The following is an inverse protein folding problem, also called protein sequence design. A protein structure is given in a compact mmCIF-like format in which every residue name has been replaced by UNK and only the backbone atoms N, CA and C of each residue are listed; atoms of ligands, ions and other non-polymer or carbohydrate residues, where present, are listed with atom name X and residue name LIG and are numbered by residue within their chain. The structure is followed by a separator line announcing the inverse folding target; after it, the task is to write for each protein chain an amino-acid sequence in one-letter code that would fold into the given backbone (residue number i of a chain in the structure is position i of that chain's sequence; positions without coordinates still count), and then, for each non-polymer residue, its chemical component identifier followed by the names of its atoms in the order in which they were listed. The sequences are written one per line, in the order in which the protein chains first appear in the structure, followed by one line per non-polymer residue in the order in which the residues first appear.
data_IF_159193817266
#
_entry.id   IF_159193817266
#
_cell.length_a   1.000
_cell.length_b   1.000
_cell.length_c   1.000
_cell.angle_alpha   90.00
_cell.angle_beta   90.00
_cell.angle_gamma   90.00
#
_symmetry.space_group_name_H-M   'P 1'
#
loop_
_entity.id
_entity.type
_entity.pdbx_description
1 polymer ?
#
# COMPACT_ATOMS: atom_id res chain seq x y z
N UNK A 1 -54.31 3.02 -8.31
CA UNK A 1 -54.03 4.19 -7.72
C UNK A 1 -52.59 2.97 -7.54
N UNK A 2 -51.51 4.61 -7.14
CA UNK A 2 -50.52 3.78 -6.29
C UNK A 2 -49.08 3.69 -6.86
N UNK A 3 -48.73 4.67 -7.85
CA UNK A 3 -47.54 4.93 -8.23
C UNK A 3 -47.22 6.71 -8.07
N UNK A 4 -47.03 6.64 -6.79
CA UNK A 4 -46.12 7.68 -6.25
C UNK A 4 -44.84 7.65 -7.17
N UNK A 5 -44.56 8.37 -8.35
CA UNK A 5 -43.78 8.45 -9.31
C UNK A 5 -42.79 9.29 -8.24
N UNK A 6 -41.83 9.24 -7.43
CA UNK A 6 -40.73 10.15 -7.18
C UNK A 6 -40.07 10.80 -8.55
N UNK A 7 -40.41 11.91 -8.82
CA UNK A 7 -40.02 12.55 -10.12
C UNK A 7 -38.33 12.71 -9.53
N UNK A 8 -37.70 11.48 -9.45
CA UNK A 8 -36.31 12.25 -9.74
C UNK A 8 -36.24 12.91 -11.06
N UNK A 9 -35.43 14.00 -11.10
CA UNK A 9 -35.05 14.84 -12.12
C UNK A 9 -33.78 14.60 -13.00
N UNK A 10 -34.18 13.35 -13.68
CA UNK A 10 -33.45 12.39 -14.37
C UNK A 10 -32.26 13.85 -15.35
N UNK A 11 -31.25 14.38 -15.09
CA UNK A 11 -30.11 15.40 -16.16
C UNK A 11 -29.33 14.47 -16.50
N UNK A 12 -29.26 14.98 -17.77
CA UNK A 12 -28.17 14.60 -19.02
C UNK A 12 -26.90 15.07 -18.38
N UNK A 13 -25.59 14.31 -17.84
CA UNK A 13 -24.45 14.74 -17.25
C UNK A 13 -23.95 15.62 -18.17
N UNK A 14 -23.98 16.32 -19.07
CA UNK A 14 -23.38 16.92 -20.24
C UNK A 14 -24.11 18.48 -19.90
N UNK A 15 -25.51 18.39 -19.32
CA UNK A 15 -26.01 19.58 -18.37
C UNK A 15 -25.65 19.69 -17.46
N UNK A 16 -25.41 18.85 -16.34
CA UNK A 16 -25.21 18.82 -15.11
C UNK A 16 -23.32 19.25 -14.64
N UNK A 17 -22.78 19.01 -15.79
CA UNK A 17 -21.54 19.35 -15.50
C UNK A 17 -20.86 20.71 -15.86
N UNK A 18 -21.88 21.41 -16.20
CA UNK A 18 -21.82 22.77 -16.69
C UNK A 18 -21.92 24.00 -15.54
N UNK A 19 -22.83 23.41 -14.49
CA UNK A 19 -23.32 23.78 -13.17
C UNK A 19 -21.91 24.32 -12.19
N UNK A 20 -21.99 25.82 -12.00
CA UNK A 20 -20.62 25.73 -10.85
C UNK A 20 -20.82 24.86 -9.65
N UNK A 21 -21.54 24.28 -9.21
CA UNK A 21 -21.71 23.57 -7.91
C UNK A 21 -21.94 22.41 -7.89
N UNK A 22 -21.93 21.68 -8.82
CA UNK A 22 -21.92 20.16 -8.74
C UNK A 22 -21.52 19.20 -7.96
N UNK A 23 -21.78 18.39 -7.40
CA UNK A 23 -21.69 17.17 -6.32
C UNK A 23 -21.41 16.17 -6.96
N UNK A 24 -20.78 15.47 -6.51
CA UNK A 24 -20.00 13.68 -6.80
C UNK A 24 -21.76 13.19 -6.72
N UNK A 25 -22.38 13.42 -5.85
CA UNK A 25 -23.84 12.71 -5.59
C UNK A 25 -24.75 12.89 -6.61
N UNK A 26 -25.04 14.20 -7.14
CA UNK A 26 -25.67 15.01 -8.44
C UNK A 26 -25.07 14.11 -9.80
N UNK A 27 -23.84 13.44 -9.79
CA UNK A 27 -22.65 12.87 -10.85
C UNK A 27 -23.14 11.84 -11.16
N UNK A 28 -22.93 10.86 -9.57
CA UNK A 28 -23.48 9.45 -9.90
C UNK A 28 -24.55 8.63 -9.45
N UNK A 29 -26.11 10.08 -9.34
CA UNK A 29 -27.44 9.58 -9.48
C UNK A 29 -27.63 9.98 -11.39
N UNK A 30 -26.65 10.24 -12.05
CA UNK A 30 -27.20 10.53 -13.47
C UNK A 30 -27.19 9.27 -14.10
N UNK A 31 -28.39 9.16 -15.16
CA UNK A 31 -28.88 7.47 -15.55
C UNK A 31 -27.76 7.28 -16.65
N UNK A 32 -26.78 8.32 -17.25
CA UNK A 32 -25.96 8.15 -18.28
C UNK A 32 -24.48 8.26 -17.85
N UNK A 33 -24.48 7.97 -16.29
CA UNK A 33 -22.68 8.20 -15.96
C UNK A 33 -21.97 7.49 -16.87
N UNK A 34 -22.66 6.25 -16.61
CA UNK A 34 -21.90 4.96 -17.16
C UNK A 34 -21.63 4.87 -18.62
N UNK A 35 -22.57 5.33 -19.13
CA UNK A 35 -22.21 5.51 -20.80
C UNK A 35 -20.97 6.57 -20.81
N UNK A 36 -21.35 7.57 -20.75
CA UNK A 36 -20.50 9.18 -20.55
C UNK A 36 -19.08 8.82 -20.04
N UNK A 37 -18.86 7.72 -19.07
CA UNK A 37 -17.29 6.96 -18.65
C UNK A 37 -17.15 6.09 -19.90
N UNK A 38 -17.77 5.13 -20.19
CA UNK A 38 -17.53 4.41 -21.43
C UNK A 38 -17.18 5.30 -22.95
N UNK A 39 -17.75 6.35 -22.97
CA UNK A 39 -17.27 7.06 -24.32
C UNK A 39 -16.63 7.89 -24.23
N UNK A 40 -15.76 8.33 -23.12
CA UNK A 40 -14.48 8.91 -22.99
C UNK A 40 -14.36 10.65 -22.27
N UNK A 41 -15.54 10.78 -22.02
CA UNK A 41 -16.30 11.96 -21.58
C UNK A 41 -15.07 13.11 -21.13
N UNK A 42 -14.74 13.95 -21.76
CA UNK A 42 -13.62 14.51 -21.09
C UNK A 42 -14.06 15.79 -20.20
N UNK A 43 -15.37 16.02 -20.06
CA UNK A 43 -15.62 17.15 -18.93
C UNK A 43 -15.82 16.06 -17.58
N UNK A 44 -16.21 14.78 -17.86
CA UNK A 44 -16.77 13.60 -16.93
C UNK A 44 -15.11 13.40 -16.51
N UNK A 45 -14.13 13.35 -16.98
CA UNK A 45 -13.05 12.70 -16.48
C UNK A 45 -12.30 14.13 -15.98
N UNK A 46 -12.70 15.39 -16.16
CA UNK A 46 -11.93 16.32 -15.87
C UNK A 46 -12.77 16.56 -14.16
N UNK A 47 -13.87 16.52 -14.31
CA UNK A 47 -14.10 16.10 -13.02
C UNK A 47 -14.07 14.90 -11.76
N UNK A 48 -14.25 13.69 -12.29
CA UNK A 48 -13.58 12.81 -11.63
C UNK A 48 -12.22 12.56 -11.60
N UNK A 49 -11.21 13.48 -11.82
CA UNK A 49 -9.94 13.66 -11.90
C UNK A 49 -9.81 14.27 -10.90
N UNK A 50 -10.51 15.44 -9.90
CA UNK A 50 -9.96 16.43 -8.98
C UNK A 50 -9.77 15.82 -7.62
N UNK A 51 -8.91 15.82 -7.21
CA UNK A 51 -8.20 14.73 -5.81
C UNK A 51 -9.75 14.99 -4.67
N UNK A 52 -10.66 16.09 -4.36
CA UNK A 52 -11.72 15.99 -3.60
C UNK A 52 -13.10 15.11 -4.11
N UNK A 53 -12.64 14.78 -5.49
CA UNK A 53 -13.81 13.79 -6.15
C UNK A 53 -13.40 12.29 -6.24
N UNK A 54 -12.56 12.54 -6.36
CA UNK A 54 -11.34 11.12 -6.13
C UNK A 54 -11.38 10.40 -5.05
N UNK A 55 -11.26 11.39 -3.77
CA UNK A 55 -10.87 11.00 -2.40
C UNK A 55 -12.21 10.43 -1.66
N UNK A 56 -13.41 11.14 -2.22
CA UNK A 56 -14.65 11.33 -1.86
C UNK A 56 -15.21 9.23 -2.91
N UNK A 57 -15.21 9.03 -3.90
CA UNK A 57 -14.88 8.13 -4.35
C UNK A 57 -14.46 7.09 -4.01
N UNK A 58 -13.22 7.02 -3.18
CA UNK A 58 -12.78 6.08 -2.59
C UNK A 58 -13.51 5.64 -1.47
N UNK A 59 -13.90 6.77 -0.98
CA UNK A 59 -14.87 6.67 0.70
C UNK A 59 -16.14 6.14 0.31
N UNK A 60 -16.47 6.60 -0.98
CA UNK A 60 -17.94 5.75 -1.31
C UNK A 60 -17.73 4.06 -1.08
N UNK A 61 -16.56 3.43 -1.84
CA UNK A 61 -16.40 2.15 -1.51
C UNK A 61 -15.45 1.39 -0.48
N UNK A 62 -15.06 2.42 0.63
CA UNK A 62 -14.49 1.79 1.42
C UNK A 62 -15.04 2.11 3.20
N UNK A 63 -15.71 3.17 2.96
CA UNK A 63 -16.45 3.39 4.61
C UNK A 63 -17.75 3.19 4.03
N UNK A 64 -18.32 2.54 5.56
CA UNK A 64 -19.81 2.45 5.73
C UNK A 64 -20.84 3.54 5.67
N UNK A 65 -21.53 3.62 5.01
CA UNK A 65 -22.25 4.64 5.13
C UNK A 65 -23.22 4.75 6.80
N UNK A 66 -23.86 6.17 6.66
CA UNK A 66 -24.13 7.02 8.08
C UNK A 66 -25.42 5.83 8.24
N UNK A 67 -25.50 4.89 9.11
CA UNK A 67 -26.63 3.96 9.42
C UNK A 67 -28.08 4.49 9.48
N UNK A 68 -28.04 5.63 9.73
CA UNK A 68 -29.67 6.66 9.43
C UNK A 68 -30.27 6.38 8.06
N UNK A 69 -29.77 6.26 6.79
CA UNK A 69 -30.52 5.95 5.75
C UNK A 69 -30.75 4.50 5.42
N UNK A 70 -31.54 4.55 4.53
CA UNK A 70 -32.25 2.45 4.07
C UNK A 70 -31.02 2.60 3.34
N UNK A 71 -30.72 1.22 3.64
CA UNK A 71 -29.60 -0.03 3.31
C UNK A 71 -29.65 0.06 1.65
N UNK A 72 -30.57 -0.02 0.79
CA UNK A 72 -30.82 0.04 -0.59
C UNK A 72 -30.62 1.09 -1.37
N UNK A 73 -30.53 2.30 -0.64
CA UNK A 73 -30.24 3.25 -0.92
C UNK A 73 -28.62 3.62 -0.38
N UNK A 74 -28.57 3.25 0.57
CA UNK A 74 -27.01 3.62 0.89
C UNK A 74 -25.82 3.16 0.11
N UNK A 75 -25.77 2.00 -0.55
CA UNK A 75 -24.83 0.99 -1.04
C UNK A 75 -25.55 1.25 -2.84
N UNK A 76 -26.37 1.98 -2.98
CA UNK A 76 -26.35 2.60 -4.38
C UNK A 76 -25.36 3.64 -5.01
N UNK A 77 -24.62 4.65 -4.41
CA UNK A 77 -23.39 5.49 -4.20
C UNK A 77 -22.38 4.58 -4.32
N UNK A 78 -22.36 3.97 -3.41
CA UNK A 78 -20.70 3.02 -3.24
C UNK A 78 -20.65 1.97 -4.32
N UNK A 79 -22.12 1.44 -5.32
CA UNK A 79 -21.90 0.10 -6.60
C UNK A 79 -21.63 1.80 -7.35
N UNK A 80 -22.35 2.33 -7.45
CA UNK A 80 -21.68 3.19 -8.88
C UNK A 80 -20.53 3.94 -8.75
N UNK A 81 -20.18 4.46 -7.82
CA UNK A 81 -18.92 4.61 -7.67
C UNK A 81 -17.71 3.37 -8.19
N UNK A 82 -18.12 2.25 -7.34
CA UNK A 82 -17.22 1.41 -7.91
C UNK A 82 -17.06 0.55 -9.45
N UNK A 83 -17.89 0.60 -10.18
CA UNK A 83 -18.49 0.92 -11.52
C UNK A 83 -17.51 1.91 -12.18
N UNK A 84 -17.44 3.06 -11.38
CA UNK A 84 -16.80 4.57 -12.02
C UNK A 84 -15.46 4.36 -12.12
N UNK A 85 -15.25 3.57 -10.97
CA UNK A 85 -13.68 4.10 -10.72
C UNK A 85 -13.02 2.59 -11.63
N UNK A 86 -13.97 1.83 -11.77
CA UNK A 86 -13.33 0.56 -12.70
C UNK A 86 -13.76 0.48 -14.02
N UNK A 87 -14.19 1.79 -14.43
CA UNK A 87 -14.57 1.58 -15.96
C UNK A 87 -13.74 1.87 -16.51
N UNK A 88 -12.85 1.55 -16.61
CA UNK A 88 -11.49 1.23 -17.72
C UNK A 88 -10.81 2.82 -18.12
N UNK A 89 -11.54 4.41 -17.57
CA UNK A 89 -11.26 5.31 -17.89
C UNK A 89 -9.41 5.82 -17.51
N UNK A 90 -8.96 5.86 -18.47
CA UNK A 90 -7.28 5.65 -18.28
C UNK A 90 -7.00 6.70 -17.20
N UNK A 91 -6.99 8.09 -16.99
CA UNK A 91 -7.05 9.47 -16.83
C UNK A 91 -7.23 9.45 -15.47
N UNK A 92 -8.45 8.77 -14.98
CA UNK A 92 -8.88 8.61 -13.67
C UNK A 92 -8.07 7.14 -12.79
N UNK A 93 -8.09 6.24 -13.69
CA UNK A 93 -7.00 5.03 -13.10
C UNK A 93 -5.45 5.39 -12.69
N UNK A 94 -4.82 6.27 -13.83
CA UNK A 94 -3.70 7.04 -13.63
C UNK A 94 -3.37 8.32 -12.56
N UNK A 95 -4.66 8.55 -12.26
CA UNK A 95 -4.95 9.46 -10.80
C UNK A 95 -4.77 8.48 -9.80
N UNK A 96 -5.42 8.01 -9.86
CA UNK A 96 -5.11 6.61 -8.65
C UNK A 96 -3.91 6.46 -8.30
N UNK A 97 -3.12 5.72 -9.38
CA UNK A 97 -2.42 5.12 -9.38
C UNK A 97 -1.49 5.79 -8.67
N UNK A 98 -1.09 7.00 -9.40
CA UNK A 98 0.17 7.94 -9.24
C UNK A 98 0.30 8.91 -8.01
N UNK A 99 -1.07 9.15 -7.52
CA UNK A 99 -1.61 10.10 -5.99
C UNK A 99 -1.57 9.22 -4.70
N UNK A 100 -0.51 9.03 -4.16
CA UNK A 100 0.08 8.35 -3.10
C UNK A 100 -1.23 8.49 -1.64
N UNK A 101 -1.22 9.80 -1.89
CA UNK A 101 -2.84 10.14 -1.14
C UNK A 101 -3.62 9.43 -1.15
N UNK A 102 -4.21 9.22 -2.06
CA UNK A 102 -5.41 8.58 -2.73
C UNK A 102 -5.15 7.03 -2.75
N UNK A 103 -3.91 6.35 -3.09
CA UNK A 103 -3.56 5.01 -2.94
C UNK A 103 -3.53 4.62 -1.23
N UNK A 104 -3.21 5.59 -0.56
CA UNK A 104 -3.11 5.09 0.97
C UNK A 104 -4.71 5.20 1.45
N UNK A 105 -5.33 6.05 0.98
CA UNK A 105 -6.77 5.81 1.31
C UNK A 105 -7.43 4.77 1.22
N UNK A 106 -7.21 4.49 -0.30
CA UNK A 106 -7.75 3.24 -0.74
C UNK A 106 -7.15 1.86 0.10
N UNK A 107 -5.75 1.51 0.73
CA UNK A 107 -5.28 0.64 1.56
C UNK A 107 -5.80 0.82 2.76
N UNK A 108 -5.41 1.94 3.51
CA UNK A 108 -7.17 2.10 4.74
C UNK A 108 -7.78 1.48 5.28
N UNK A 109 -8.43 0.75 4.07
CA UNK A 109 -9.60 -0.06 4.35
C UNK A 109 -9.28 -1.13 4.71
N UNK A 110 -8.36 -2.10 4.50
CA UNK A 110 -7.64 -3.37 5.38
C UNK A 110 -7.54 -2.90 7.21
N UNK A 111 -6.89 -1.41 7.20
CA UNK A 111 -6.68 -1.31 8.82
C UNK A 111 -8.01 -1.26 9.35
N UNK A 112 -9.33 -1.92 8.84
CA UNK A 112 -10.17 -1.63 9.79
C UNK A 112 -10.54 -2.92 10.66
N UNK A 113 -10.62 -3.18 11.47
CA UNK A 113 -11.02 -4.44 12.50
C UNK A 113 -11.71 -5.36 11.66
N UNK A 114 -11.17 -6.92 12.27
CA UNK A 114 -12.41 -7.48 11.44
C UNK A 114 -13.82 -7.75 12.11
N UNK A 115 -14.77 -7.95 10.94
CA UNK A 115 -14.65 -8.61 9.44
C UNK A 115 -15.22 -7.31 8.99
N UNK A 116 -14.51 -7.35 7.58
CA UNK A 116 -14.91 -6.07 6.81
C UNK A 116 -16.24 -6.44 6.51
N UNK A 117 -16.69 -5.59 5.62
CA UNK A 117 -18.23 -5.91 5.12
C UNK A 117 -17.73 -6.05 3.25
N UNK A 118 -18.52 -7.25 3.36
CA UNK A 118 -18.23 -8.00 2.74
C UNK A 118 -18.27 -7.09 1.13
N UNK A 119 -19.73 -6.33 0.80
CA UNK A 119 -19.56 -5.67 -0.12
C UNK A 119 -18.99 -4.46 -0.44
N UNK A 120 -18.12 -3.82 0.64
CA UNK A 120 -17.14 -3.25 0.44
C UNK A 120 -15.68 -3.86 0.32
N UNK A 121 -15.58 -4.97 0.54
CA UNK A 121 -14.35 -5.80 0.52
C UNK A 121 -14.13 -6.30 -0.99
N UNK A 122 -15.66 -6.34 -1.66
CA UNK A 122 -15.45 -6.75 -3.05
C UNK A 122 -15.50 -5.22 -4.53
N UNK A 123 -15.61 -3.98 -3.62
CA UNK A 123 -15.09 -3.11 -4.21
C UNK A 123 -13.85 -2.34 -4.42
N UNK A 124 -13.26 -3.13 -2.87
CA UNK A 124 -11.85 -2.84 -2.76
C UNK A 124 -10.95 -3.77 -3.53
N UNK A 125 -11.30 -4.92 -3.97
CA UNK A 125 -11.00 -5.93 -4.70
C UNK A 125 -10.71 -5.86 -6.28
N UNK A 126 -11.85 -5.42 -6.33
CA UNK A 126 -12.04 -4.95 -8.11
C UNK A 126 -11.46 -3.43 -8.14
N UNK A 127 -11.28 -2.90 -7.35
CA UNK A 127 -10.77 -1.43 -7.66
C UNK A 127 -9.09 -1.45 -7.96
N UNK A 128 -8.45 -2.81 -6.69
CA UNK A 128 -7.42 -3.10 -7.02
C UNK A 128 -7.17 -3.77 -7.78
N UNK A 129 -7.52 -4.90 -8.50
CA UNK A 129 -7.67 -5.63 -10.24
C UNK A 129 -7.51 -5.07 -11.01
N UNK A 130 -8.57 -4.18 -10.92
CA UNK A 130 -8.38 -2.91 -12.27
C UNK A 130 -7.23 -1.83 -12.02
N UNK A 131 -6.49 -1.40 -11.43
CA UNK A 131 -5.33 -1.03 -10.56
C UNK A 131 -4.03 -1.73 -11.59
N UNK A 132 -4.25 -3.31 -11.23
CA UNK A 132 -3.16 -4.28 -12.14
C UNK A 132 -3.91 -5.19 -12.97
N UNK A 133 -4.52 -4.69 -13.57
CA UNK A 133 -5.16 -4.75 -15.22
C UNK A 133 -4.57 -4.13 -16.00
N UNK A 134 -4.39 -4.96 -17.43
CA UNK A 134 -3.62 -4.30 -18.51
C UNK A 134 -5.12 -3.79 -19.28
N UNK A 135 -5.33 -2.05 -19.18
CA UNK A 135 -6.35 -2.07 -20.14
C UNK A 135 -6.01 -2.44 -21.62
N UNK A 136 -6.83 -3.08 -22.42
CA UNK A 136 -6.91 -3.19 -23.79
C UNK A 136 -6.29 -2.03 -24.82
N UNK A 137 -6.56 -1.14 -24.75
CA UNK A 137 -5.87 0.02 -24.86
C UNK A 137 -4.92 0.82 -24.84
N UNK A 138 -4.08 0.32 -23.99
CA UNK A 138 -2.71 0.98 -22.95
C UNK A 138 -1.47 -0.43 -23.50
N UNK A 139 -0.54 0.63 -23.72
CA UNK A 139 0.63 0.06 -24.11
C UNK A 139 1.37 -0.46 -23.12
N UNK A 140 1.79 -1.58 -23.15
CA UNK A 140 2.65 -2.99 -22.45
C UNK A 140 3.69 -2.20 -21.43
N UNK A 141 4.42 -1.06 -21.82
CA UNK A 141 5.49 -0.35 -20.96
C UNK A 141 4.77 0.58 -20.18
N UNK A 142 3.89 1.25 -20.39
CA UNK A 142 2.85 2.17 -19.74
C UNK A 142 2.43 0.75 -18.36
N UNK A 143 1.45 -0.22 -18.91
CA UNK A 143 0.91 -0.70 -18.20
C UNK A 143 2.00 -1.36 -17.24
N UNK A 144 3.62 -1.78 -17.49
CA UNK A 144 4.82 -2.21 -16.59
C UNK A 144 4.73 -0.80 -15.17
N UNK A 145 5.18 0.16 -15.87
CA UNK A 145 5.36 1.39 -15.28
C UNK A 145 4.81 1.41 -14.03
N UNK A 146 3.27 1.10 -14.39
CA UNK A 146 1.76 1.33 -13.44
C UNK A 146 1.76 0.44 -12.45
N UNK A 147 1.98 -0.69 -13.42
CA UNK A 147 2.03 -2.16 -12.07
C UNK A 147 3.03 -2.07 -11.28
N UNK A 148 4.59 -1.88 -11.34
CA UNK A 148 5.51 -1.32 -10.82
C UNK A 148 5.46 -0.40 -9.99
N UNK A 149 4.79 0.64 -9.78
CA UNK A 149 4.25 1.52 -8.88
C UNK A 149 3.02 1.51 -8.11
N UNK A 150 2.47 0.90 -8.57
CA UNK A 150 1.50 0.32 -7.63
C UNK A 150 1.07 -0.76 -6.65
N UNK A 151 3.09 -1.96 -6.87
CA UNK A 151 3.13 -2.73 -6.11
C UNK A 151 4.49 -2.36 -5.23
N UNK A 152 5.22 -1.39 -5.79
CA UNK A 152 5.92 -0.22 -4.82
C UNK A 152 5.34 0.67 -3.82
N UNK A 153 3.91 1.16 -4.14
CA UNK A 153 3.18 1.71 -2.73
C UNK A 153 2.95 0.60 -1.66
N UNK A 154 2.42 -0.97 -2.41
CA UNK A 154 2.02 -1.63 -1.67
C UNK A 154 3.24 -2.15 -0.64
N UNK A 155 4.74 -2.48 -1.06
CA UNK A 155 5.66 -2.82 -0.80
C UNK A 155 6.40 -1.69 0.42
N UNK A 156 5.61 -0.34 0.38
CA UNK A 156 6.39 0.81 1.04
C UNK A 156 5.31 0.51 2.38
N UNK A 157 4.33 0.34 2.19
CA UNK A 157 3.33 0.04 3.41
C UNK A 157 3.14 -1.86 3.92
N UNK A 158 4.64 -1.62 5.18
CA UNK A 158 4.87 -2.90 6.08
C UNK A 158 3.42 -3.07 6.40
N UNK A 159 2.47 -2.17 6.98
CA UNK A 159 1.41 -2.56 7.29
C UNK A 159 0.19 -3.09 6.34
N UNK A 160 0.24 -3.22 5.38
CA UNK A 160 -0.59 -3.21 4.05
C UNK A 160 -0.67 -5.13 4.48
N UNK A 161 0.51 -5.87 3.82
CA UNK A 161 0.57 -7.23 3.62
C UNK A 161 -0.47 -7.79 4.89
N UNK A 162 0.28 -7.87 6.36
CA UNK A 162 -0.22 -8.07 7.78
C UNK A 162 -2.00 -7.51 7.57
N UNK A 163 -2.47 -6.74 7.19
CA UNK A 163 -3.99 -5.79 7.58
C UNK A 163 -4.34 -6.93 6.13
N UNK A 164 -4.00 -6.89 5.15
CA UNK A 164 -4.80 -7.96 4.53
C UNK A 164 -5.16 -9.28 4.32
N UNK A 165 -3.89 -9.99 4.99
CA UNK A 165 -3.59 -11.41 5.53
C UNK A 165 -4.84 -11.58 6.69
N UNK A 166 -4.66 -10.76 7.77
CA UNK A 166 -6.24 -10.88 9.01
C UNK A 166 -7.35 -10.96 8.64
N UNK A 167 -7.39 -10.36 6.83
CA UNK A 167 -9.13 -10.33 6.71
C UNK A 167 -9.33 -11.43 5.17
N UNK A 168 -8.38 -12.75 5.57
CA UNK A 168 -8.10 -13.19 4.27
C UNK A 168 -9.51 -14.49 4.40
N UNK A 169 -10.27 -14.25 5.23
CA UNK A 169 -11.41 -14.99 5.92
C UNK A 169 -12.63 -14.58 4.86
N UNK A 170 -12.55 -13.04 4.60
CA UNK A 170 -13.49 -12.57 3.26
C UNK A 170 -13.17 -12.75 1.68
N UNK A 171 -13.96 -13.34 1.17
CA UNK A 171 -13.73 -13.91 -0.12
C UNK A 171 -12.84 -13.16 -0.83
N UNK A 172 -13.88 -12.12 -1.28
CA UNK A 172 -12.62 -10.71 -1.70
C UNK A 172 -11.79 -10.61 -1.47
N UNK A 173 -10.82 -10.44 0.08
CA UNK A 173 -10.11 -10.32 0.06
C UNK A 173 -9.49 -11.71 -0.15
N UNK A 174 -9.60 -12.78 -0.30
CA UNK A 174 -9.12 -13.84 -0.97
C UNK A 174 -8.38 -13.60 -2.71
N UNK A 175 -9.47 -12.86 -3.08
CA UNK A 175 -9.86 -12.44 -4.43
C UNK A 175 -8.46 -11.71 -4.62
N UNK A 176 -8.26 -10.52 -3.90
CA UNK A 176 -6.89 -9.70 -3.93
C UNK A 176 -5.43 -10.30 -4.09
N UNK A 177 -5.29 -11.68 -3.04
CA UNK A 177 -4.07 -12.29 -3.04
C UNK A 177 -4.28 -12.74 -4.29
N UNK A 178 -5.30 -13.67 -4.63
CA UNK A 178 -5.39 -14.36 -6.12
C UNK A 178 -4.79 -13.20 -7.16
N UNK A 179 -5.31 -12.42 -7.49
CA UNK A 179 -5.27 -11.77 -8.34
C UNK A 179 -3.15 -10.96 -8.10
N UNK A 180 -2.56 -11.13 -6.77
CA UNK A 180 -1.45 -10.99 -6.87
C UNK A 180 -0.46 -12.24 -7.68
N UNK A 181 -1.04 -13.17 -7.69
CA UNK A 181 -0.48 -14.41 -7.58
C UNK A 181 -0.65 -14.41 -9.32
N UNK A 182 -2.00 -14.07 -9.72
CA UNK A 182 -1.95 -14.32 -10.61
C UNK A 182 -1.06 -13.24 -11.97
N UNK A 183 -0.59 -12.21 -11.14
CA UNK A 183 0.26 -11.61 -12.15
C UNK A 183 1.26 -12.12 -12.83
N UNK A 184 1.42 -11.88 -14.42
CA UNK A 184 2.47 -12.73 -15.09
C UNK A 184 4.25 -12.35 -14.87
N UNK A 185 5.26 -12.27 -15.37
CA UNK A 185 6.24 -11.89 -15.82
C UNK A 185 6.18 -10.93 -16.08
N UNK A 186 7.23 -9.82 -15.15
CA UNK A 186 8.10 -10.37 -13.91
C UNK A 186 7.17 -10.27 -12.95
N UNK A 187 6.11 -9.66 -12.86
CA UNK A 187 5.55 -9.61 -11.41
C UNK A 187 5.96 -10.80 -10.29
N UNK A 188 5.44 -11.38 -10.79
CA UNK A 188 5.43 -12.89 -10.01
C UNK A 188 6.66 -12.82 -9.04
N UNK A 189 7.74 -12.98 -9.83
CA UNK A 189 8.69 -12.91 -8.94
C UNK A 189 8.72 -11.91 -7.67
N UNK A 190 8.28 -10.94 -7.96
CA UNK A 190 8.72 -9.78 -7.01
C UNK A 190 7.17 -9.98 -5.62
N UNK A 191 6.47 -10.18 -6.16
CA UNK A 191 5.33 -10.96 -5.14
C UNK A 191 5.53 -12.03 -4.50
N UNK A 192 6.01 -13.02 -5.04
CA UNK A 192 6.62 -14.21 -4.33
C UNK A 192 7.72 -13.68 -3.45
N UNK A 193 8.65 -13.04 -3.83
CA UNK A 193 9.74 -12.58 -2.64
C UNK A 193 9.26 -11.22 -1.72
N UNK A 194 8.52 -10.49 -2.13
CA UNK A 194 7.47 -10.05 -0.86
C UNK A 194 6.66 -10.58 -0.16
N UNK A 195 6.13 -11.90 -0.50
CA UNK A 195 5.34 -12.85 0.98
C UNK A 195 6.43 -13.71 1.19
N UNK A 196 7.52 -13.95 0.64
CA UNK A 196 8.39 -14.54 1.49
C UNK A 196 9.08 -13.44 3.06
N UNK A 197 9.28 -12.22 2.31
CA UNK A 197 9.33 -11.32 3.63
C UNK A 197 8.59 -11.02 4.43
N UNK A 198 7.58 -10.99 4.39
CA UNK A 198 6.70 -11.63 5.70
C UNK A 198 6.03 -12.51 6.17
N UNK A 199 6.95 -13.85 5.52
CA UNK A 199 6.47 -14.91 6.02
C UNK A 199 5.01 -15.67 6.01
N UNK A 200 4.31 -15.42 4.96
CA UNK A 200 2.56 -15.30 4.63
C UNK A 200 2.62 -17.16 4.75
N UNK A 201 3.17 -17.80 4.35
CA UNK A 201 3.16 -19.57 4.46
C UNK A 201 2.87 -19.75 5.95
N UNK A 202 3.71 -19.32 6.52
CA UNK A 202 3.50 -19.71 7.94
C UNK A 202 2.36 -18.52 8.78
N UNK A 203 2.70 -17.32 8.17
CA UNK A 203 1.14 -17.11 8.74
C UNK A 203 -0.05 -17.39 8.22
N UNK A 204 -0.25 -17.74 7.00
CA UNK A 204 -1.48 -18.87 6.41
C UNK A 204 -1.74 -20.04 7.26
N UNK A 205 -0.56 -21.24 7.47
CA UNK A 205 -0.20 -22.42 8.84
C UNK A 205 -1.34 -21.88 10.47
N UNK A 206 -0.28 -20.66 10.75
CA UNK A 206 -1.19 -20.09 11.95
C UNK A 206 -2.51 -19.68 11.82
N UNK A 207 -2.95 -19.42 11.01
CA UNK A 207 -4.63 -18.67 10.55
C UNK A 207 -5.13 -19.97 10.47
N UNK A 208 -4.82 -21.22 9.67
CA UNK A 208 -5.75 -22.35 9.99
C UNK A 208 -5.66 -23.25 11.02
N UNK A 209 -4.55 -23.14 11.97
CA UNK A 209 -4.09 -23.80 13.28
C UNK A 209 -5.25 -23.04 14.29
N UNK A 210 -5.91 -21.70 13.90
CA UNK A 210 -5.99 -20.61 15.29
C UNK A 210 -5.35 -20.36 15.96
N UNK A 211 -3.81 -19.79 15.57
CA UNK A 211 -2.55 -19.65 16.13
C UNK A 211 -1.60 -18.47 15.75
N UNK A 212 -2.41 -17.42 14.79
CA UNK A 212 -2.21 -16.66 14.17
C UNK A 212 -2.42 -14.86 15.50
N UNK A 213 -1.33 -14.18 15.49
CA UNK A 213 -1.24 -13.27 16.58
C UNK A 213 -0.58 -12.04 15.58
N UNK A 214 -1.69 -10.78 15.14
CA UNK A 214 -1.66 -9.63 13.75
C UNK A 214 -0.51 -8.68 14.59
N UNK A 215 -0.18 -8.90 15.62
CA UNK A 215 0.96 -8.02 16.60
C UNK A 215 2.34 -8.73 16.30
N UNK A 216 2.59 -9.50 16.39
CA UNK A 216 3.67 -10.58 15.82
C UNK A 216 4.09 -10.21 14.51
N UNK A 217 3.31 -10.52 13.44
CA UNK A 217 3.13 -10.18 12.17
C UNK A 217 3.85 -8.72 11.84
N UNK A 218 3.07 -7.65 12.15
CA UNK A 218 3.76 -6.91 12.25
C UNK A 218 4.91 -6.42 13.17
N UNK A 219 5.42 -6.99 14.00
CA UNK A 219 6.89 -6.85 14.17
C UNK A 219 7.60 -7.42 13.75
N UNK A 220 7.49 -8.24 13.37
CA UNK A 220 8.27 -9.45 12.36
C UNK A 220 8.38 -8.86 11.12
N UNK A 221 7.82 -7.68 10.32
CA UNK A 221 8.06 -7.00 9.26
C UNK A 221 9.18 -5.23 9.83
N UNK A 222 9.54 -5.30 11.03
CA UNK A 222 9.80 -4.60 11.87
C UNK A 222 11.39 -5.17 11.80
N UNK A 223 12.64 -4.39 10.82
CA UNK A 223 13.90 -4.60 11.22
C UNK A 223 14.29 -4.30 12.82
N UNK A 224 14.54 -4.94 13.49
CA UNK A 224 15.12 -5.13 14.74
C UNK A 224 15.84 -3.51 14.71
N UNK A 225 15.89 -3.06 15.78
CA UNK A 225 17.17 -1.37 15.62
C UNK A 225 18.46 -2.06 16.38
N UNK A 226 19.04 -1.88 14.93
CA UNK A 226 20.84 -2.03 15.11
C UNK A 226 21.22 -1.18 16.10
N UNK A 227 21.45 -2.45 17.01
CA UNK A 227 22.07 -2.53 18.24
C UNK A 227 22.88 -1.73 18.46
N UNK A 228 22.80 -0.40 19.06
CA UNK A 228 23.98 0.54 19.52
C UNK A 228 25.33 0.21 20.04
N UNK A 229 26.31 0.46 19.57
CA UNK A 229 27.36 -0.13 19.95
C UNK A 229 27.78 -0.50 21.09
N UNK A 230 27.58 -1.41 22.21
CA UNK A 230 28.18 -1.91 23.64
C UNK A 230 29.12 -0.45 24.17
N UNK A 231 28.57 0.38 25.30
CA UNK A 231 29.74 0.97 25.81
C UNK A 231 30.80 0.51 26.34
N UNK A 232 31.84 0.01 25.56
CA UNK A 232 33.00 -0.58 25.77
C UNK A 232 33.75 0.02 27.40
N UNK A 233 33.33 -0.98 28.15
CA UNK A 233 33.34 -1.16 29.63
C UNK A 233 35.11 -1.09 30.08
N UNK A 234 35.99 0.17 30.23
CA UNK A 234 36.88 0.34 30.25
C UNK A 234 37.23 -0.58 31.59
N UNK A 235 38.18 -1.64 31.80
CA UNK A 235 38.75 -1.54 32.71
C UNK A 235 39.07 -0.92 33.96
N UNK A 236 38.69 -1.07 35.13
CA UNK A 236 39.48 -0.39 36.26
C UNK A 236 40.16 -0.29 36.39
N UNK A 237 41.49 0.43 36.58
CA UNK A 237 43.00 0.13 37.24
C UNK A 237 42.96 -0.25 38.61
N UNK A 238 43.16 -1.58 38.09
CA UNK A 238 43.80 -2.26 39.58
C UNK A 238 44.95 -1.68 40.37
N UNK A 239 44.77 -1.47 41.76
CA UNK A 239 45.86 -0.93 42.25
C UNK A 239 46.57 -2.05 42.65
N UNK A 240 48.14 -1.87 42.64
CA UNK A 240 49.15 -2.58 42.47
C UNK A 240 49.53 -2.43 44.13
N UNK A 241 49.16 -3.52 44.87
CA UNK A 241 50.32 -3.87 46.27
C UNK A 241 51.19 -4.43 45.91
N UNK A 242 52.34 -3.31 46.76
CA UNK A 242 53.67 -4.23 46.68
C UNK A 242 54.19 -5.04 47.35
N UNK A 243 55.43 -6.32 47.30
CA UNK A 243 56.33 -6.70 48.34
C UNK A 243 56.03 -8.08 47.72
N UNK A 244 57.70 -8.81 47.72
CA UNK A 244 58.49 -8.34 47.69
C UNK A 244 59.81 -9.61 46.73
N UNK A 245 60.94 -9.31 46.74
CA UNK A 245 62.14 -10.05 46.38
C UNK A 245 62.26 -11.41 45.44
N UNK A 246 63.08 -12.04 44.41
CA UNK A 246 64.12 -10.82 43.81
C UNK A 246 64.04 -11.39 42.46
N UNK A 247 65.27 -11.42 41.80
CA UNK A 247 66.66 -10.92 42.07
C UNK A 247 67.49 -10.13 40.80
N UNK A 248 68.45 -10.19 40.55
CA UNK A 248 69.27 -9.48 39.57
C UNK A 248 70.25 -10.61 38.46
N UNK A 249 70.14 -9.82 37.28
CA UNK A 249 71.75 -9.49 36.88
C UNK A 249 71.85 -9.11 36.04
N UNK A 250 72.87 -7.84 35.56
CA UNK A 250 73.73 -7.25 34.87
C UNK A 250 73.68 -7.22 33.54
N UNK A 251 73.29 -5.89 32.78
CA UNK A 251 73.80 -5.07 31.24
C UNK A 251 75.53 -4.59 31.29
N UNK A 252 75.91 -4.41 29.87
CA UNK A 252 75.79 -3.16 28.93
C UNK A 252 75.64 -3.29 27.68
N UNK A 253 75.35 -2.14 27.14
CA UNK A 253 75.63 -1.42 25.70
C UNK A 253 76.16 -0.38 25.20
N UNK A 254 76.47 0.50 24.59
CA UNK A 254 76.50 0.46 23.15
C UNK A 254 77.41 0.48 22.18
N UNK A 255 78.03 1.53 21.73
CA UNK A 255 77.80 1.66 20.11
C UNK A 255 78.82 1.73 18.94
N UNK A 256 78.87 2.55 18.09
CA UNK A 256 78.36 3.92 17.20
C UNK A 256 78.07 3.23 15.98
N UNK A 257 77.46 4.03 14.58
CA UNK A 257 77.23 4.61 13.32
C UNK A 257 77.51 4.50 12.05
N UNK A 258 76.79 4.94 11.36
CA UNK A 258 76.58 4.32 9.64
C UNK A 258 75.28 5.15 9.11
N UNK A 259 75.82 6.57 8.60
CA UNK A 259 75.72 7.29 7.79
C UNK A 259 74.70 7.35 6.20
N UNK A 260 73.27 7.33 6.17
CA UNK A 260 72.88 8.63 4.65
C UNK A 260 73.10 7.31 3.42
N UNK A 261 72.25 7.06 3.10
CA UNK A 261 71.52 8.25 1.63
C UNK A 261 70.30 8.23 1.30
N UNK A 262 69.20 9.55 0.98
CA UNK A 262 68.50 9.11 0.05
C UNK A 262 68.24 9.41 -1.56
N UNK A 263 67.64 8.35 -1.88
CA UNK A 263 67.38 9.38 -3.73
C UNK A 263 65.94 9.08 -3.97
N UNK A 264 65.33 9.95 -4.26
CA UNK A 264 63.89 10.34 -5.26
C UNK A 264 64.33 9.12 -6.54
N UNK A 265 63.41 8.89 -6.83
CA UNK A 265 63.03 8.98 -8.25
C UNK A 265 61.42 8.94 -8.58
N UNK A 266 60.45 9.86 -8.94
CA UNK A 266 59.07 10.03 -9.99
C UNK A 266 58.72 8.94 -9.68
#
# INVERSE_FOLDING_TARGET
MFWSANYIVVRELKCLLKEENVTLTQVLEADDILQECKADNKDLIQFLTRPDILAELITLITEEPPKNVELSSQYRHANIASEVLTSNLSMLRDRLSMEATQMNRLCDFVNKDPPLNPLLASYFSKTIEMLLERSPKQDWYLHHIVCLHVLDMFKSRRDFLPNLLRHISTSAISDTFNCFLHLGSPFNKIILEWLDEHQFLESLIQIICGTYDHEEALAATTPAPELAPEPTTEPAPCKLDSNHNAEADTAPAPPPEGTRHATLYI
#
